data_IF_648170225164
#
_entry.id   IF_648170225164
#
_cell.length_a   1.000
_cell.length_b   1.000
_cell.length_c   1.000
_cell.angle_alpha   90.00
_cell.angle_beta   90.00
_cell.angle_gamma   90.00
#
_symmetry.space_group_name_H-M   'P 1'
#
loop_
_entity.id
_entity.type
_entity.pdbx_description
1 polymer ?
#
# COMPACT_ATOMS: atom_id res chain seq x y z
N UNK A 1 5.49 -19.40 13.87
CA UNK A 1 5.05 -18.68 12.89
C UNK A 1 3.82 -19.30 12.14
N UNK A 2 2.41 -19.12 12.63
CA UNK A 2 1.57 -20.09 12.20
C UNK A 2 1.39 -19.43 10.57
N UNK A 3 1.63 -20.44 9.91
CA UNK A 3 1.33 -20.24 8.00
C UNK A 3 -0.25 -19.73 7.56
N UNK A 4 -1.03 -21.01 8.35
CA UNK A 4 -2.12 -20.85 8.12
C UNK A 4 -3.22 -19.71 8.43
N UNK A 5 -2.77 -18.38 9.17
CA UNK A 5 -3.14 -17.86 8.97
C UNK A 5 -2.97 -16.72 7.96
N UNK A 6 -2.33 -16.79 7.02
CA UNK A 6 -1.70 -16.12 6.21
C UNK A 6 -2.32 -16.53 4.68
N UNK A 7 -3.06 -17.56 4.94
CA UNK A 7 -3.78 -18.01 3.84
C UNK A 7 -5.22 -18.75 4.43
N UNK A 8 -6.04 -17.65 4.22
CA UNK A 8 -7.35 -17.93 5.42
C UNK A 8 -9.04 -18.31 4.35
N UNK A 9 -8.31 -18.34 3.33
CA UNK A 9 -9.22 -17.92 2.28
C UNK A 9 -9.00 -18.61 0.66
N UNK A 10 -9.71 -19.78 0.10
CA UNK A 10 -9.58 -19.98 -1.04
C UNK A 10 -9.75 -19.37 -2.30
N UNK A 11 -9.43 -19.40 -3.23
CA UNK A 11 -9.22 -18.36 -4.59
C UNK A 11 -10.61 -19.11 -5.27
N UNK A 12 -11.48 -17.33 -5.49
CA UNK A 12 -12.43 -18.23 -6.58
C UNK A 12 -11.83 -17.96 -7.79
N UNK A 13 -11.22 -18.76 -8.19
CA UNK A 13 -10.41 -18.91 -9.65
C UNK A 13 -12.07 -18.28 -11.19
N UNK A 14 -13.08 -19.25 -10.91
CA UNK A 14 -14.41 -19.15 -11.65
C UNK A 14 -14.83 -17.55 -11.64
N UNK A 15 -15.23 -16.65 -10.74
CA UNK A 15 -15.44 -15.51 -11.08
C UNK A 15 -14.14 -14.70 -11.78
N UNK A 16 -12.88 -14.73 -11.21
CA UNK A 16 -12.03 -14.38 -11.90
C UNK A 16 -12.33 -14.49 -13.47
N UNK A 17 -12.21 -15.80 -13.66
CA UNK A 17 -12.44 -15.70 -15.52
C UNK A 17 -13.79 -15.12 -15.96
N UNK A 18 -14.60 -15.27 -14.98
CA UNK A 18 -15.99 -15.03 -15.97
C UNK A 18 -15.62 -12.90 -16.03
N UNK A 19 -14.80 -12.61 -15.31
CA UNK A 19 -15.03 -11.19 -15.25
C UNK A 19 -13.59 -10.34 -16.06
N UNK A 20 -12.55 -11.37 -16.18
CA UNK A 20 -11.48 -11.45 -16.77
C UNK A 20 -11.54 -10.21 -18.26
N UNK A 21 -12.50 -10.36 -19.21
CA UNK A 21 -13.20 -9.44 -19.87
C UNK A 21 -13.24 -7.79 -19.36
N UNK A 22 -13.93 -7.87 -18.75
CA UNK A 22 -14.44 -6.70 -17.80
C UNK A 22 -12.93 -6.05 -16.92
N UNK A 23 -12.57 -6.79 -16.82
CA UNK A 23 -11.53 -6.62 -15.81
C UNK A 23 -9.96 -5.98 -16.35
N UNK A 24 -9.73 -6.65 -17.72
CA UNK A 24 -9.23 -6.17 -18.65
C UNK A 24 -9.69 -4.55 -19.35
N UNK A 25 -10.70 -4.57 -19.70
CA UNK A 25 -11.41 -3.28 -20.29
C UNK A 25 -11.05 -2.28 -19.39
N UNK A 26 -11.35 -2.17 -18.42
CA UNK A 26 -10.94 -1.12 -17.35
C UNK A 26 -9.12 -1.00 -17.66
N UNK A 27 -9.00 -1.91 -17.17
CA UNK A 27 -7.15 -1.78 -17.45
C UNK A 27 -6.57 -1.46 -18.86
N UNK A 28 -7.37 -1.24 -19.78
CA UNK A 28 -7.09 -0.65 -21.08
C UNK A 28 -7.29 0.68 -20.57
N UNK A 29 -8.56 1.12 -20.09
CA UNK A 29 -9.18 2.50 -20.07
C UNK A 29 -8.60 3.35 -19.58
N UNK A 30 -7.32 2.83 -18.53
CA UNK A 30 -6.69 3.22 -17.65
C UNK A 30 -5.29 3.85 -18.67
N UNK A 31 -5.22 2.41 -19.16
CA UNK A 31 -3.45 2.55 -20.21
C UNK A 31 -4.14 3.86 -20.70
N UNK A 32 -5.34 3.54 -21.75
CA UNK A 32 -5.44 5.11 -23.14
C UNK A 32 -5.57 6.28 -22.30
N UNK A 33 -5.91 6.59 -20.63
CA UNK A 33 -5.93 7.75 -20.06
C UNK A 33 -7.27 8.64 -20.05
N UNK A 34 -8.10 7.20 -20.57
CA UNK A 34 -9.49 7.80 -20.35
C UNK A 34 -10.38 7.52 -19.17
N UNK A 35 -9.88 7.01 -18.25
CA UNK A 35 -10.17 7.01 -16.95
C UNK A 35 -9.24 6.92 -16.06
N UNK A 36 -8.81 7.78 -14.93
CA UNK A 36 -7.74 7.73 -13.79
C UNK A 36 -8.06 6.42 -12.99
N UNK A 37 -6.82 5.99 -12.27
CA UNK A 37 -7.19 4.83 -11.58
C UNK A 37 -7.96 5.02 -10.31
N UNK A 38 -7.87 6.07 -9.90
CA UNK A 38 -8.42 6.82 -8.69
C UNK A 38 -10.19 6.85 -8.53
N UNK A 39 -10.54 7.27 -10.26
CA UNK A 39 -12.00 7.03 -9.99
C UNK A 39 -12.67 6.27 -10.32
N UNK A 40 -11.78 5.12 -10.68
CA UNK A 40 -12.65 3.65 -10.85
C UNK A 40 -12.47 3.10 -9.29
N UNK A 41 -11.13 3.23 -8.53
CA UNK A 41 -11.03 3.02 -6.66
C UNK A 41 -12.63 3.48 -6.19
N UNK A 42 -12.86 4.74 -6.74
CA UNK A 42 -14.26 5.68 -6.04
C UNK A 42 -15.08 4.76 -6.37
N UNK A 43 -15.41 4.71 -7.59
CA UNK A 43 -16.47 3.68 -7.68
C UNK A 43 -17.03 2.10 -7.62
N UNK A 44 -15.38 1.55 -8.25
CA UNK A 44 -15.51 0.09 -7.44
C UNK A 44 -16.17 -0.46 -5.78
N UNK A 45 -15.14 0.89 -4.74
CA UNK A 45 -15.24 0.94 -3.64
C UNK A 45 -16.63 1.18 -3.09
N UNK A 46 -17.08 2.22 -3.90
CA UNK A 46 -18.68 2.70 -2.86
C UNK A 46 -19.38 1.74 -3.13
N UNK A 47 -19.26 0.62 -4.11
CA UNK A 47 -20.71 -0.50 -4.44
C UNK A 47 -19.88 -1.89 -3.92
N UNK A 48 -18.66 -1.81 -3.01
CA UNK A 48 -17.89 -3.04 -3.09
C UNK A 48 -18.60 -4.30 -2.58
N UNK A 49 -19.29 -4.19 -1.98
CA UNK A 49 -19.90 -5.63 -1.87
C UNK A 49 -21.43 -6.04 -2.59
N UNK A 50 -21.45 -5.58 -3.60
CA UNK A 50 -22.64 -5.81 -4.26
C UNK A 50 -21.77 -5.68 -5.87
N UNK A 51 -21.02 -5.22 -5.78
CA UNK A 51 -20.06 -5.36 -7.21
C UNK A 51 -19.28 -6.39 -7.72
N UNK A 52 -19.60 -7.39 -8.43
CA UNK A 52 -19.13 -8.00 -8.98
C UNK A 52 -17.88 -8.28 -9.60
N UNK A 53 -18.04 -6.83 -10.36
CA UNK A 53 -16.24 -6.84 -10.92
C UNK A 53 -15.63 -5.90 -9.85
N UNK A 54 -15.85 -5.62 -8.41
CA UNK A 54 -15.14 -5.17 -7.52
C UNK A 54 -14.27 -6.57 -6.87
N UNK A 55 -14.74 -7.65 -6.98
CA UNK A 55 -14.74 -8.58 -6.25
C UNK A 55 -13.85 -9.87 -7.06
N UNK A 56 -14.51 -9.73 -8.69
CA UNK A 56 -12.96 -10.47 -9.30
C UNK A 56 -11.53 -9.54 -8.98
N UNK A 57 -11.49 -8.41 -9.12
CA UNK A 57 -10.40 -7.41 -8.89
C UNK A 57 -10.00 -8.09 -7.80
N UNK A 58 -10.84 -7.99 -6.27
CA UNK A 58 -9.98 -8.87 -4.97
C UNK A 58 -9.85 -10.00 -5.47
N UNK A 59 -10.32 -11.17 -5.87
CA UNK A 59 -9.72 -12.36 -5.88
C UNK A 59 -8.67 -12.56 -6.43
N UNK A 60 -8.36 -11.77 -7.82
CA UNK A 60 -7.32 -11.62 -8.26
C UNK A 60 -6.31 -11.10 -7.32
N UNK A 61 -6.37 -9.73 -6.94
CA UNK A 61 -5.45 -9.21 -5.61
C UNK A 61 -5.01 -10.64 -4.62
N UNK A 62 -5.75 -11.28 -4.33
CA UNK A 62 -5.74 -12.76 -3.31
C UNK A 62 -4.77 -13.30 -3.52
N UNK A 63 -5.13 -13.59 -4.78
CA UNK A 63 -4.07 -14.53 -6.00
C UNK A 63 -2.73 -13.97 -5.85
N UNK A 64 -2.32 -12.79 -6.46
CA UNK A 64 -1.22 -12.52 -6.66
C UNK A 64 -0.49 -12.22 -5.42
N UNK A 65 -1.30 -11.71 -3.98
CA UNK A 65 -0.74 -11.72 -2.78
C UNK A 65 -0.11 -13.42 -2.19
N UNK A 66 -1.02 -14.33 -2.12
CA UNK A 66 -0.82 -15.65 -2.08
C UNK A 66 0.94 -16.23 -2.86
N UNK A 67 1.05 -15.68 -3.92
CA UNK A 67 1.94 -15.90 -4.91
C UNK A 67 3.12 -14.90 -4.47
N UNK A 68 3.04 -14.12 -4.05
CA UNK A 68 4.30 -12.96 -3.35
C UNK A 68 4.49 -13.97 -2.36
N UNK A 69 3.73 -14.05 -1.40
CA UNK A 69 3.48 -14.68 0.26
C UNK A 69 4.80 -15.97 -0.12
N UNK A 70 4.26 -16.78 -0.75
CA UNK A 70 5.15 -18.37 -1.08
C UNK A 70 6.20 -17.56 -2.01
N UNK A 71 6.19 -17.02 -2.94
CA UNK A 71 7.94 -16.24 -3.24
C UNK A 71 8.88 -15.76 -2.07
N UNK A 72 8.56 -15.32 -1.12
CA UNK A 72 8.69 -14.55 0.21
C UNK A 72 9.15 -15.37 1.33
N UNK A 73 8.64 -16.62 1.40
CA UNK A 73 8.90 -17.39 2.18
C UNK A 73 10.00 -18.41 1.92
N UNK A 74 9.96 -18.40 0.38
CA UNK A 74 11.04 -19.62 -0.40
C UNK A 74 12.43 -18.68 -0.52
N UNK A 75 12.05 -17.32 -0.87
CA UNK A 75 13.57 -17.07 -1.36
C UNK A 75 13.73 -15.88 -0.07
N UNK A 76 14.83 -16.59 0.58
CA UNK A 76 16.05 -15.35 1.56
C UNK A 76 16.48 -14.22 1.03
N UNK A 77 16.65 -13.55 -0.43
CA UNK A 77 17.82 -12.85 -1.00
C UNK A 77 16.04 -11.84 -1.06
N UNK A 78 15.10 -12.15 -1.31
CA UNK A 78 13.67 -11.38 -1.16
C UNK A 78 13.63 -10.53 0.12
N UNK A 79 13.35 -11.86 0.78
CA UNK A 79 12.76 -11.52 2.04
C UNK A 79 14.27 -10.73 2.85
N UNK A 80 15.37 -10.77 2.43
CA UNK A 80 16.13 -9.82 3.51
C UNK A 80 16.02 -8.30 2.37
N UNK A 81 16.16 -8.70 1.12
CA UNK A 81 16.22 -6.94 0.75
C UNK A 81 14.76 -6.21 1.12
N UNK A 82 13.38 -6.92 1.09
CA UNK A 82 12.43 -6.25 2.12
C UNK A 82 12.67 -5.81 3.21
N UNK A 83 13.26 -6.74 3.86
CA UNK A 83 13.48 -5.99 5.75
C UNK A 83 14.23 -5.20 5.64
N UNK A 84 16.08 -4.40 4.87
CA UNK A 84 17.16 -4.14 4.77
C UNK A 84 15.67 -2.67 4.39
N UNK A 85 15.17 -2.80 3.42
CA UNK A 85 14.08 -1.65 2.97
C UNK A 85 13.32 -1.20 4.36
N UNK A 86 12.81 -2.30 4.60
CA UNK A 86 11.63 -1.87 6.15
C UNK A 86 12.17 -1.14 7.42
N UNK A 87 13.28 -1.96 7.86
CA UNK A 87 14.39 -1.14 8.72
C UNK A 87 14.28 0.43 8.33
N UNK A 88 15.16 0.46 7.39
CA UNK A 88 15.40 1.70 6.83
C UNK A 88 14.47 2.70 7.03
N UNK A 89 12.92 2.45 6.52
CA UNK A 89 11.75 3.33 6.68
C UNK A 89 11.11 3.48 8.09
N UNK A 90 11.29 2.08 8.74
CA UNK A 90 10.95 2.17 10.02
C UNK A 90 12.38 3.12 11.03
N UNK A 91 13.72 3.12 10.96
CA UNK A 91 14.24 3.80 11.12
C UNK A 91 13.72 5.59 10.69
N UNK A 92 13.51 5.75 9.62
CA UNK A 92 13.11 7.13 9.46
C UNK A 92 12.14 7.46 10.09
N UNK A 93 10.76 6.76 9.82
CA UNK A 93 9.76 6.93 10.77
C UNK A 93 10.01 7.59 12.02
N UNK A 94 11.07 6.74 12.86
CA UNK A 94 11.39 6.66 14.35
C UNK A 94 12.04 8.21 14.25
N UNK A 95 12.70 8.39 13.35
CA UNK A 95 13.31 9.68 13.39
C UNK A 95 12.11 10.57 13.46
N UNK A 96 11.69 10.73 12.29
CA UNK A 96 10.66 12.06 12.35
C UNK A 96 9.56 12.05 12.99
N UNK A 97 9.54 10.83 14.24
CA UNK A 97 8.96 10.62 15.08
C UNK A 97 9.47 11.39 16.19
N UNK A 98 10.08 11.29 16.64
CA UNK A 98 11.34 12.20 17.35
C UNK A 98 11.47 13.64 17.48
N UNK A 99 11.74 13.69 16.07
CA UNK A 99 11.74 14.95 15.72
C UNK A 99 10.76 15.94 16.10
N UNK A 100 9.73 15.15 15.51
CA UNK A 100 8.33 15.96 15.47
C UNK A 100 7.97 16.65 16.69
N UNK A 101 8.14 18.35 17.29
CA UNK A 101 7.99 19.26 18.01
C UNK A 101 6.11 19.43 18.64
N UNK A 102 5.82 18.90 20.14
CA UNK A 102 4.98 18.45 20.43
C UNK A 102 4.11 17.49 20.54
N UNK A 103 3.34 17.10 21.49
CA UNK A 103 2.25 15.78 21.44
C UNK A 103 3.00 14.28 21.17
N UNK A 104 4.16 13.89 21.32
CA UNK A 104 4.66 12.56 20.61
C UNK A 104 4.71 12.16 19.45
N UNK A 105 4.00 13.17 18.66
CA UNK A 105 3.77 12.96 17.29
C UNK A 105 2.36 12.92 16.85
N UNK A 106 1.56 12.84 17.91
CA UNK A 106 -0.15 12.39 17.76
C UNK A 106 -0.25 13.86 17.19
N UNK A 107 -1.24 13.61 15.74
CA UNK A 107 -1.95 14.60 15.04
C UNK A 107 -3.32 14.80 15.45
N UNK A 108 -3.40 15.72 16.70
CA UNK A 108 -4.71 16.26 17.68
C UNK A 108 -5.39 16.79 17.01
N UNK A 109 -5.44 17.50 15.90
CA UNK A 109 -6.27 18.24 14.43
C UNK A 109 -7.10 17.24 13.60
N UNK A 110 -8.16 17.11 13.57
CA UNK A 110 -9.13 16.51 12.89
C UNK A 110 -9.27 17.26 11.38
N UNK A 111 -8.26 18.10 11.10
CA UNK A 111 -8.28 18.68 9.59
C UNK A 111 -7.15 17.88 8.77
N UNK A 112 -7.61 17.14 7.84
CA UNK A 112 -6.63 16.43 6.52
C UNK A 112 -5.95 17.21 5.88
N UNK A 113 -5.93 18.70 5.90
CA UNK A 113 -4.54 19.52 5.28
C UNK A 113 -3.77 19.87 5.68
N UNK A 114 -4.06 20.02 7.43
CA UNK A 114 -3.57 20.41 8.36
C UNK A 114 -2.51 19.37 8.54
N UNK A 115 -2.97 18.21 9.08
CA UNK A 115 -2.41 16.72 8.99
C UNK A 115 -1.12 16.86 7.52
N UNK A 116 -1.93 16.77 7.02
CA UNK A 116 -1.12 16.53 5.64
C UNK A 116 0.26 17.71 4.98
N UNK A 117 0.37 18.69 5.87
CA UNK A 117 1.13 20.12 5.86
C UNK A 117 2.14 19.46 7.03
N UNK A 118 1.59 19.18 8.39
CA UNK A 118 2.71 18.51 9.19
C UNK A 118 3.46 17.58 8.80
N UNK A 119 2.84 16.51 8.50
CA UNK A 119 3.80 15.15 7.76
C UNK A 119 4.90 15.62 6.76
N UNK A 120 4.52 16.65 5.85
CA UNK A 120 5.34 17.51 4.86
C UNK A 120 6.45 18.31 5.30
N UNK A 121 6.24 18.97 6.26
CA UNK A 121 7.04 19.55 6.74
C UNK A 121 8.18 18.90 7.84
N UNK A 122 7.47 18.17 8.44
CA UNK A 122 8.45 17.25 9.41
C UNK A 122 9.30 16.58 8.47
N UNK A 123 8.98 15.80 7.45
CA UNK A 123 10.07 14.67 6.47
C UNK A 123 11.31 16.14 6.22
N UNK A 124 10.43 16.93 5.31
CA UNK A 124 11.56 18.37 4.93
C UNK A 124 12.18 18.55 5.86
N UNK A 125 12.45 19.01 7.36
CA UNK A 125 12.86 19.18 8.25
C UNK A 125 14.15 17.92 8.87
N UNK A 126 13.05 16.55 8.76
CA UNK A 126 14.10 15.32 8.71
C UNK A 126 15.04 15.06 7.92
N UNK A 127 14.74 15.30 6.74
CA UNK A 127 15.73 15.15 5.34
C UNK A 127 16.95 16.36 5.27
N UNK A 128 16.55 17.53 5.82
CA UNK A 128 17.50 18.64 6.35
C UNK A 128 18.82 18.18 7.03
N UNK A 129 18.27 17.75 8.40
CA UNK A 129 19.02 16.95 9.38
C UNK A 129 19.74 15.73 8.95
N UNK A 130 19.28 14.90 8.84
CA UNK A 130 20.44 13.80 7.91
C UNK A 130 21.27 14.51 6.60
N UNK A 131 20.51 15.33 5.83
CA UNK A 131 21.87 15.78 5.10
C UNK A 131 22.87 16.84 5.40
N UNK A 132 22.69 17.30 7.03
CA UNK A 132 23.69 17.82 7.13
C UNK A 132 24.65 17.21 8.50
N UNK A 133 23.85 16.00 8.48
CA UNK A 133 24.57 15.39 9.59
C UNK A 133 25.49 14.35 9.11
N UNK A 134 25.20 13.93 7.86
CA UNK A 134 26.32 13.17 6.27
C UNK A 134 27.06 13.57 5.88
N UNK A 135 26.98 15.32 5.75
CA UNK A 135 27.28 15.68 4.86
C UNK A 135 28.29 17.19 5.02
N UNK A 136 28.02 17.38 6.34
CA UNK A 136 28.47 18.60 7.71
C UNK A 136 30.04 18.36 8.35
#
# INVERSE_FOLDING_TARGET
>A
MHIDELFSSNIDWALIETHLPDMLRVAMSIKAGRITPSTILNKLGTYSRKNRLYQAFRELGLAIRTGFLLKYLSNEELRRTIQEATNKNESFNAFTKWLSFGSDGIIGENDRERQRKFIKYNHLISNCLIFYNVFA
#
